data_IF_732215347800
#
_entry.id   IF_732215347800
#
_cell.length_a   1.000
_cell.length_b   1.000
_cell.length_c   1.000
_cell.angle_alpha   90.00
_cell.angle_beta   90.00
_cell.angle_gamma   90.00
#
_symmetry.space_group_name_H-M   'P 1'
#
loop_
_entity.id
_entity.type
_entity.pdbx_description
1 polymer ?
#
# COMPACT_ATOMS: atom_id res chain seq x y z
N UNK A 1 -18.11 1.20 17.21
CA UNK A 1 -16.94 1.95 17.07
C UNK A 1 -15.48 1.42 16.09
N UNK A 2 -16.60 0.93 14.78
CA UNK A 2 -15.21 -0.06 14.07
C UNK A 2 -14.47 0.80 12.85
N UNK A 3 -15.23 1.29 12.34
CA UNK A 3 -14.70 2.44 11.02
C UNK A 3 -13.38 3.34 11.31
N UNK A 4 -13.88 4.00 12.27
CA UNK A 4 -13.12 4.86 12.73
C UNK A 4 -11.49 4.46 13.23
N UNK A 5 -11.44 3.72 14.25
CA UNK A 5 -10.41 2.84 14.56
C UNK A 5 -9.85 1.88 13.46
N UNK A 6 -10.67 1.37 12.47
CA UNK A 6 -9.91 0.95 11.02
C UNK A 6 -8.92 1.81 10.52
N UNK A 7 -9.68 3.08 10.28
CA UNK A 7 -9.05 3.92 9.57
C UNK A 7 -7.71 4.61 10.14
N UNK A 8 -7.75 4.15 11.93
CA UNK A 8 -6.56 4.75 12.12
C UNK A 8 -5.51 3.77 12.43
N UNK A 9 -5.71 2.84 12.16
CA UNK A 9 -5.04 1.29 11.91
C UNK A 9 -4.29 1.32 11.31
N UNK A 10 -5.18 1.83 9.67
CA UNK A 10 -5.05 1.90 8.58
C UNK A 10 -3.56 3.22 8.14
N UNK A 11 -3.89 4.36 9.19
CA UNK A 11 -3.12 5.46 9.14
C UNK A 11 -1.75 4.88 9.34
N UNK A 12 -1.24 3.88 10.05
CA UNK A 12 -0.22 3.39 10.70
C UNK A 12 0.10 2.28 9.49
N UNK A 13 -0.82 1.41 9.09
CA UNK A 13 -0.21 0.47 8.33
C UNK A 13 0.42 1.19 6.52
N UNK A 14 -0.51 2.33 6.31
CA UNK A 14 0.41 3.01 4.98
C UNK A 14 1.95 3.26 5.14
N UNK A 15 2.39 3.37 6.58
CA UNK A 15 4.08 3.30 6.76
C UNK A 15 4.65 2.53 6.62
N UNK A 16 3.88 1.47 7.16
CA UNK A 16 4.28 -0.13 7.41
C UNK A 16 4.16 -0.76 5.61
N UNK A 17 3.30 -0.25 4.96
CA UNK A 17 3.38 -0.95 3.45
C UNK A 17 3.86 -0.19 2.58
N UNK A 18 4.78 0.75 2.91
CA UNK A 18 5.72 1.65 1.83
C UNK A 18 6.74 0.20 1.24
N UNK A 19 7.33 -0.11 2.43
CA UNK A 19 8.41 -1.26 1.65
C UNK A 19 8.07 -2.58 0.65
N UNK A 20 6.88 -3.34 0.99
CA UNK A 20 6.21 -4.09 0.39
C UNK A 20 5.65 -3.59 -0.80
N UNK A 21 5.36 -2.29 -0.99
CA UNK A 21 4.72 -1.48 -2.74
C UNK A 21 6.08 -1.58 -3.42
N UNK A 22 6.92 -0.75 -2.61
CA UNK A 22 8.28 -0.58 -3.21
C UNK A 22 8.81 -1.81 -4.07
N UNK A 23 8.75 -3.29 -3.31
CA UNK A 23 8.97 -4.81 -3.81
C UNK A 23 8.12 -4.94 -5.36
N UNK A 24 6.95 -4.69 -4.73
CA UNK A 24 6.06 -4.55 -5.72
C UNK A 24 6.53 -3.82 -6.87
N UNK A 25 6.55 -3.25 -7.00
CA UNK A 25 6.75 -1.84 -8.00
C UNK A 25 8.33 -2.13 -8.47
N UNK A 26 9.30 -2.40 -8.26
CA UNK A 26 10.50 -2.99 -8.49
C UNK A 26 10.15 -4.35 -9.25
N UNK A 27 9.48 -4.92 -9.07
CA UNK A 27 9.20 -6.34 -9.40
C UNK A 27 8.67 -5.80 -11.32
N UNK A 28 7.57 -4.98 -10.77
CA UNK A 28 7.34 -4.67 -11.65
C UNK A 28 8.19 -4.51 -13.13
N UNK A 29 9.02 -3.36 -12.67
CA UNK A 29 10.04 -2.57 -13.20
C UNK A 29 11.05 -3.42 -13.90
N UNK A 30 11.11 -4.81 -13.36
CA UNK A 30 11.58 -5.96 -13.95
C UNK A 30 11.00 -6.25 -15.43
N UNK A 31 9.63 -6.43 -15.72
CA UNK A 31 8.57 -6.92 -16.30
C UNK A 31 8.47 -5.85 -17.68
N UNK A 32 8.59 -4.03 -17.15
CA UNK A 32 8.17 -3.22 -18.24
C UNK A 32 8.67 -2.05 -18.03
N UNK A 33 9.37 -1.15 -18.88
CA UNK A 33 9.94 0.04 -18.57
C UNK A 33 9.01 1.05 -17.52
N UNK A 34 9.08 1.35 -16.49
CA UNK A 34 8.91 2.24 -15.83
C UNK A 34 9.63 3.40 -15.84
N UNK A 35 8.66 4.74 -16.02
CA UNK A 35 9.74 6.10 -15.96
C UNK A 35 9.34 6.33 -14.16
N UNK A 36 10.47 7.66 -13.44
CA UNK A 36 10.59 7.54 -12.29
C UNK A 36 9.13 8.28 -11.90
N UNK A 37 8.23 8.79 -12.73
CA UNK A 37 6.72 9.26 -12.21
C UNK A 37 6.01 8.08 -12.39
N UNK A 38 5.79 7.50 -12.77
CA UNK A 38 5.26 6.05 -12.74
C UNK A 38 5.72 5.04 -11.75
N UNK A 39 7.21 5.03 -11.19
CA UNK A 39 7.04 4.33 -10.13
C UNK A 39 6.41 5.00 -9.09
N UNK A 40 6.81 6.44 -8.75
CA UNK A 40 5.99 7.07 -7.83
C UNK A 40 4.79 6.78 -7.53
N UNK A 41 4.12 7.08 -8.46
CA UNK A 41 2.63 6.96 -8.92
C UNK A 41 2.08 5.07 -8.56
N UNK A 42 3.11 4.47 -8.70
CA UNK A 42 2.30 2.78 -8.33
C UNK A 42 2.94 2.84 -7.20
N UNK A 43 3.81 3.03 -6.15
CA UNK A 43 4.38 3.17 -5.59
C UNK A 43 3.61 3.50 -4.41
N UNK A 44 2.79 4.96 -4.16
CA UNK A 44 2.08 5.18 -4.00
C UNK A 44 0.67 4.42 -3.51
N UNK A 45 0.06 4.12 -5.10
CA UNK A 45 -0.97 3.68 -5.25
C UNK A 45 -0.98 2.18 -4.59
N UNK A 46 -0.21 1.40 -4.59
CA UNK A 46 0.13 0.18 -3.80
C UNK A 46 0.31 -0.20 -2.84
N UNK A 47 0.70 1.10 -2.36
CA UNK A 47 1.27 1.42 -0.71
C UNK A 47 -0.46 1.46 0.53
N UNK A 48 -1.10 2.56 -0.54
CA UNK A 48 -2.75 2.57 -0.43
C UNK A 48 -3.38 1.30 -0.01
N UNK A 49 -3.61 0.67 -1.42
CA UNK A 49 -4.09 -0.69 -1.43
C UNK A 49 -3.67 -1.62 -0.58
N UNK A 50 -2.60 -1.84 -0.33
CA UNK A 50 -1.83 -2.81 0.37
C UNK A 50 -2.73 -2.90 1.74
N UNK A 51 -2.65 -1.06 2.48
CA UNK A 51 -2.61 -0.63 3.47
C UNK A 51 -4.36 -0.35 3.91
N UNK A 52 -5.11 -0.39 2.92
CA UNK A 52 -6.63 -0.54 2.97
C UNK A 52 -6.94 -1.87 3.28
N UNK A 53 -6.69 -3.00 2.37
CA UNK A 53 -6.56 -4.22 2.51
C UNK A 53 -6.57 -4.97 3.91
N UNK A 54 -5.14 -4.54 4.27
CA UNK A 54 -4.89 -5.08 5.91
C UNK A 54 -5.41 -4.14 6.49
N UNK A 55 -5.90 -3.22 6.22
CA UNK A 55 -6.62 -2.37 7.59
C UNK A 55 -8.66 -3.17 7.35
N UNK A 56 -8.75 -3.52 6.92
CA UNK A 56 -9.99 -3.96 6.21
C UNK A 56 -9.90 -5.26 7.19
N UNK A 57 -9.03 -5.93 6.52
CA UNK A 57 -9.03 -7.54 7.42
C UNK A 57 -9.21 -7.46 8.80
N UNK A 58 -8.47 -6.21 9.45
CA UNK A 58 -8.52 -6.27 10.61
C UNK A 58 -10.17 -5.77 11.45
N UNK A 59 -11.27 -5.37 10.09
CA UNK A 59 -12.38 -5.40 10.69
C UNK A 59 -12.49 -7.10 11.33
N UNK A 60 -12.55 -7.82 10.81
CA UNK A 60 -13.36 -9.09 10.76
C UNK A 60 -12.44 -10.01 11.77
N UNK A 61 -10.90 -9.77 12.69
CA UNK A 61 -10.52 -10.45 13.43
C UNK A 61 -11.39 -9.26 14.99
#
# INVERSE_FOLDING_TARGET
MEIVMSLVFASVLLVFMIYPAIKIVEFLEIKMTITDKMYNILTVSITILLALIVGAGLYFI
#
